data_IF_316393483917
#
_entry.id   IF_316393483917
#
_cell.length_a   1.000
_cell.length_b   1.000
_cell.length_c   1.000
_cell.angle_alpha   90.00
_cell.angle_beta   90.00
_cell.angle_gamma   90.00
#
_symmetry.space_group_name_H-M   'P 1'
#
loop_
_entity.id
_entity.type
_entity.pdbx_description
1 polymer ?
#
# COMPACT_ATOMS: atom_id res chain seq x y z
N UNK A 1 35.71 -12.28 79.47
CA UNK A 1 36.47 -12.50 78.18
C UNK A 1 35.49 -12.32 76.82
N UNK A 2 35.70 -11.27 76.19
CA UNK A 2 35.05 -11.22 75.12
C UNK A 2 33.81 -10.53 74.90
N UNK A 3 33.30 -9.82 75.69
CA UNK A 3 31.48 -9.23 75.21
C UNK A 3 31.53 -8.55 73.87
N UNK A 4 30.39 -9.30 73.03
CA UNK A 4 30.84 -9.28 71.36
C UNK A 4 30.08 -7.14 71.37
N UNK A 5 31.11 -6.51 70.60
CA UNK A 5 30.58 -5.41 69.93
C UNK A 5 30.01 -5.25 68.86
N UNK A 6 29.49 -6.50 68.41
CA UNK A 6 28.73 -6.56 66.97
C UNK A 6 27.60 -6.30 67.01
N UNK A 7 27.00 -6.52 68.05
CA UNK A 7 25.18 -6.42 68.29
C UNK A 7 25.20 -4.50 68.34
N UNK A 8 25.24 -3.90 68.64
CA UNK A 8 24.88 -1.93 68.39
C UNK A 8 25.14 -1.63 67.04
N UNK A 9 26.00 -2.43 66.26
CA UNK A 9 26.63 -1.85 65.23
C UNK A 9 25.73 -2.57 63.80
N UNK A 10 25.25 -3.77 64.39
CA UNK A 10 23.89 -4.32 63.27
C UNK A 10 22.96 -3.67 63.26
N UNK A 11 22.51 -3.22 64.80
CA UNK A 11 20.90 -2.52 65.12
C UNK A 11 21.11 -1.15 64.44
N UNK A 12 22.38 -0.23 64.00
CA UNK A 12 22.77 0.88 64.20
C UNK A 12 22.27 1.10 62.23
N UNK A 13 23.05 0.00 61.44
CA UNK A 13 22.85 -0.44 60.15
C UNK A 13 21.74 -0.74 59.82
N UNK A 14 20.72 -1.40 61.02
CA UNK A 14 18.94 -1.67 60.43
C UNK A 14 18.26 -0.29 60.54
N UNK A 15 18.70 0.53 61.62
CA UNK A 15 17.74 1.69 61.67
C UNK A 15 18.33 2.89 60.69
N UNK A 16 19.08 2.99 60.22
CA UNK A 16 19.72 3.35 59.24
C UNK A 16 19.43 3.26 57.81
N UNK A 17 19.39 2.11 57.50
CA UNK A 17 18.65 1.69 56.29
C UNK A 17 17.29 1.54 56.30
N UNK A 18 16.49 1.12 57.02
CA UNK A 18 15.06 1.86 57.33
C UNK A 18 14.81 3.62 57.15
N UNK A 19 15.60 4.38 57.81
CA UNK A 19 15.18 5.23 57.65
C UNK A 19 15.50 5.78 55.96
N UNK A 20 16.95 5.37 55.46
CA UNK A 20 16.79 5.53 54.27
C UNK A 20 15.60 5.20 53.06
N UNK A 21 15.59 4.20 53.60
CA UNK A 21 13.97 3.44 52.72
C UNK A 21 12.70 4.64 52.86
N UNK A 22 12.49 5.23 53.88
CA UNK A 22 11.51 6.11 54.13
C UNK A 22 11.47 7.28 54.01
N UNK A 23 12.79 7.60 53.37
CA UNK A 23 13.24 8.99 52.75
C UNK A 23 13.23 8.81 51.39
N UNK A 24 13.69 8.05 50.85
CA UNK A 24 13.12 7.64 49.25
C UNK A 24 12.47 8.26 49.07
N UNK A 25 11.21 7.90 49.34
CA UNK A 25 9.76 8.24 48.46
C UNK A 25 9.32 10.06 48.69
N UNK A 26 10.03 10.34 49.60
CA UNK A 26 9.93 12.04 49.78
C UNK A 26 10.54 12.49 49.02
N UNK A 27 11.44 11.98 47.97
CA UNK A 27 12.48 12.69 46.95
C UNK A 27 11.62 12.51 45.43
N UNK A 28 10.27 11.76 45.72
CA UNK A 28 9.65 12.14 44.15
C UNK A 28 9.43 12.76 44.19
N UNK A 29 9.60 13.37 43.00
CA UNK A 29 9.22 14.91 42.36
C UNK A 29 7.69 15.30 42.19
N UNK A 30 7.62 16.48 43.02
CA UNK A 30 6.29 16.97 42.68
C UNK A 30 6.38 16.77 41.24
N UNK A 31 5.56 16.36 40.51
CA UNK A 31 5.19 16.44 39.39
C UNK A 31 4.04 16.90 39.48
N UNK A 32 3.87 18.31 39.16
CA UNK A 32 2.55 19.63 38.72
C UNK A 32 1.78 18.32 38.22
N UNK A 33 0.88 17.88 38.90
CA UNK A 33 -0.45 17.34 38.57
C UNK A 33 -1.83 18.69 38.29
N UNK A 34 -0.83 19.46 37.15
CA UNK A 34 -1.65 19.74 36.01
C UNK A 34 -2.03 18.63 35.15
N UNK A 35 -3.89 18.27 35.76
CA UNK A 35 -4.73 17.09 35.18
C UNK A 35 -4.59 18.49 33.74
N UNK A 36 -4.36 18.20 32.70
CA UNK A 36 -4.54 18.74 31.82
C UNK A 36 -5.74 17.47 31.45
N UNK A 37 -6.84 17.74 31.56
CA UNK A 37 -8.14 16.98 31.16
C UNK A 37 -7.62 16.44 29.87
N UNK A 38 -8.15 15.07 29.73
CA UNK A 38 -7.66 14.26 28.54
C UNK A 38 -8.56 14.99 27.48
N UNK A 39 -7.28 14.98 26.28
CA UNK A 39 -7.69 16.08 25.19
C UNK A 39 -9.37 15.54 24.97
N UNK A 40 -10.37 16.25 24.99
CA UNK A 40 -11.59 15.94 24.26
C UNK A 40 -11.38 14.83 23.23
N UNK A 41 -12.11 13.56 23.47
CA UNK A 41 -11.97 12.93 22.05
C UNK A 41 -12.37 13.60 20.73
N UNK A 42 -11.62 13.92 20.07
CA UNK A 42 -12.16 14.35 17.97
C UNK A 42 -13.54 13.77 18.47
N UNK A 43 -14.10 14.57 17.75
CA UNK A 43 -15.65 14.31 17.13
C UNK A 43 -15.11 13.40 16.59
N UNK A 44 -16.13 12.17 15.89
CA UNK A 44 -15.99 11.43 14.99
C UNK A 44 -15.56 12.24 13.69
N UNK A 45 -14.80 11.73 12.96
CA UNK A 45 -13.93 12.58 11.77
C UNK A 45 -14.80 12.03 10.73
N UNK A 46 -15.90 12.20 9.79
CA UNK A 46 -16.60 11.85 9.07
C UNK A 46 -15.63 11.02 8.25
N UNK A 47 -16.41 9.78 7.82
CA UNK A 47 -15.48 8.90 6.90
C UNK A 47 -16.23 9.40 5.45
N UNK A 48 -15.07 9.60 4.28
CA UNK A 48 -15.28 10.11 3.50
C UNK A 48 -14.73 8.53 2.10
N UNK A 49 -15.57 7.91 0.77
CA UNK A 49 -15.21 7.18 0.47
C UNK A 49 -15.15 7.59 -1.47
N UNK A 50 -13.92 7.35 -1.89
CA UNK A 50 -14.20 7.85 -3.28
C UNK A 50 -14.81 6.81 -4.00
N UNK A 51 -15.93 6.95 -4.40
CA UNK A 51 -16.71 6.13 -5.71
C UNK A 51 -16.63 6.17 -6.88
N UNK A 52 -15.66 7.14 -7.36
CA UNK A 52 -15.52 7.68 -8.84
C UNK A 52 -13.91 8.88 -8.73
N UNK A 53 -12.95 8.30 -9.56
CA UNK A 53 -12.00 8.80 -9.88
C UNK A 53 -11.89 9.21 -11.57
N UNK A 54 -11.27 10.38 -11.69
CA UNK A 54 -11.20 11.23 -12.89
C UNK A 54 -9.81 11.45 -13.06
N UNK A 55 -8.98 11.28 -13.74
CA UNK A 55 -7.66 11.71 -14.26
C UNK A 55 -7.42 12.55 -15.64
N UNK A 56 -7.25 13.65 -15.67
CA UNK A 56 -7.25 14.77 -16.70
C UNK A 56 -8.56 14.69 -17.91
N UNK A 57 -9.55 14.73 -16.58
CA UNK A 57 -10.75 14.44 -17.11
C UNK A 57 -11.26 13.41 -17.95
N UNK A 58 -10.94 12.09 -17.88
CA UNK A 58 -10.90 11.04 -18.24
C UNK A 58 -11.60 9.92 -17.14
N UNK A 59 -12.93 9.53 -16.55
CA UNK A 59 -12.87 8.50 -16.04
C UNK A 59 -12.03 7.31 -16.16
N UNK A 60 -11.69 6.67 -14.59
CA UNK A 60 -10.87 5.90 -14.57
C UNK A 60 -11.13 5.27 -13.41
N UNK A 61 -11.66 5.08 -12.35
CA UNK A 61 -12.08 3.63 -11.69
C UNK A 61 -13.46 4.14 -11.05
N UNK A 62 -13.86 3.42 -10.77
CA UNK A 62 -15.83 3.63 -9.75
C UNK A 62 -15.52 2.21 -9.12
N UNK A 63 -15.64 2.91 -8.11
CA UNK A 63 -15.83 2.03 -7.10
C UNK A 63 -16.88 1.99 -6.25
N UNK A 64 -17.25 0.77 -5.52
CA UNK A 64 -18.75 -0.12 -5.14
C UNK A 64 -18.23 -0.47 -3.79
N UNK A 65 -18.92 0.09 -2.48
CA UNK A 65 -18.34 -0.61 -1.28
C UNK A 65 -19.49 -1.24 -0.54
N UNK A 66 -19.22 -2.07 0.27
CA UNK A 66 -20.31 -2.73 1.31
C UNK A 66 -20.28 -1.86 2.84
N UNK A 67 -21.11 -2.49 3.34
CA UNK A 67 -21.34 -1.76 4.60
C UNK A 67 -20.24 -1.36 5.34
N UNK A 68 -19.44 -2.52 5.42
CA UNK A 68 -17.89 -2.71 6.10
C UNK A 68 -17.14 -1.79 5.54
N UNK A 69 -17.39 -0.76 4.59
CA UNK A 69 -16.32 0.01 3.69
C UNK A 69 -15.44 -0.69 2.71
N UNK A 70 -15.38 -2.25 2.60
CA UNK A 70 -14.91 -2.13 1.95
C UNK A 70 -14.88 -2.31 0.23
N UNK A 71 -14.39 -2.19 -0.93
CA UNK A 71 -14.33 -2.42 -1.94
C UNK A 71 -14.85 -3.21 -2.44
N UNK A 72 -16.32 -3.70 -2.64
CA UNK A 72 -16.58 -4.88 -3.88
C UNK A 72 -16.62 -5.35 -4.72
N UNK A 73 -16.37 -3.90 -5.33
CA UNK A 73 -16.77 -4.12 -7.51
C UNK A 73 -15.52 -2.97 -7.30
N UNK A 74 -14.75 -3.39 -8.12
CA UNK A 74 -13.86 -2.04 -9.32
C UNK A 74 -14.17 -2.09 -10.68
N UNK A 75 -14.67 -0.94 -11.31
CA UNK A 75 -14.95 -0.86 -12.82
C UNK A 75 -14.15 -0.05 -13.32
N UNK A 76 -13.81 -0.45 -14.59
CA UNK A 76 -12.93 0.47 -15.22
C UNK A 76 -13.38 0.66 -16.75
N UNK A 77 -13.17 2.67 -16.95
CA UNK A 77 -13.64 2.62 -18.30
C UNK A 77 -12.64 2.42 -19.34
N UNK A 78 -13.36 2.01 -20.77
CA UNK A 78 -12.92 2.40 -21.66
C UNK A 78 -12.46 3.27 -22.64
N UNK A 79 -12.02 4.53 -22.39
CA UNK A 79 -11.76 5.65 -23.27
C UNK A 79 -12.19 5.61 -24.78
N UNK A 80 -11.62 4.38 -25.43
CA UNK A 80 -11.92 4.09 -26.55
C UNK A 80 -13.34 3.80 -26.67
N UNK A 81 -14.06 3.24 -26.46
CA UNK A 81 -15.57 3.02 -26.68
C UNK A 81 -16.67 4.04 -25.73
N UNK A 82 -15.65 5.18 -24.44
CA UNK A 82 -16.62 5.62 -24.15
C UNK A 82 -17.62 4.93 -23.09
N UNK A 83 -17.23 3.44 -22.27
CA UNK A 83 -18.39 2.63 -21.98
C UNK A 83 -17.54 2.40 -20.29
N UNK A 84 -18.41 1.98 -19.16
CA UNK A 84 -17.80 1.00 -18.53
C UNK A 84 -17.78 -0.23 -19.29
N UNK A 85 -16.91 -1.01 -18.72
CA UNK A 85 -16.09 -2.43 -19.71
C UNK A 85 -15.86 -3.39 -19.38
N UNK A 86 -14.83 -2.79 -18.20
CA UNK A 86 -14.94 -4.37 -17.23
C UNK A 86 -14.70 -4.41 -16.05
N UNK A 87 -15.31 -4.61 -15.30
CA UNK A 87 -15.17 -5.02 -13.40
C UNK A 87 -14.84 -6.02 -13.32
N UNK A 88 -14.33 -5.83 -11.44
CA UNK A 88 -13.79 -6.48 -10.82
C UNK A 88 -14.53 -6.87 -9.62
N UNK A 89 -15.24 -7.86 -9.07
CA UNK A 89 -15.36 -8.42 -7.90
C UNK A 89 -15.35 -8.97 -6.94
N UNK A 90 -14.88 -8.63 -6.13
CA UNK A 90 -14.26 -9.11 -4.58
C UNK A 90 -14.92 -9.33 -3.52
N UNK A 91 -14.53 -10.67 -3.01
CA UNK A 91 -15.04 -11.23 -2.14
C UNK A 91 -13.76 -11.15 -0.65
N UNK A 92 -14.29 -11.08 0.53
CA UNK A 92 -13.47 -10.97 1.72
C UNK A 92 -13.73 -12.15 2.45
N UNK A 93 -12.44 -12.45 3.48
CA UNK A 93 -12.79 -13.45 4.45
C UNK A 93 -13.21 -12.99 5.63
N UNK A 94 -13.28 -13.82 6.67
CA UNK A 94 -13.62 -13.16 8.06
C UNK A 94 -12.95 -12.19 8.49
N UNK A 95 -11.49 -11.95 8.26
CA UNK A 95 -10.48 -11.34 8.90
C UNK A 95 -10.56 -9.71 7.44
N UNK A 96 -11.07 -9.83 6.79
CA UNK A 96 -11.65 -8.46 5.89
C UNK A 96 -10.51 -8.59 4.85
N UNK A 97 -9.78 -9.64 4.47
CA UNK A 97 -8.89 -9.80 3.71
C UNK A 97 -9.25 -10.09 2.14
N UNK A 98 -9.29 -10.06 0.54
CA UNK A 98 -9.73 -10.40 -0.40
C UNK A 98 -9.34 -11.95 -0.18
N UNK A 99 -10.14 -12.71 -0.69
CA UNK A 99 -9.94 -14.00 -0.87
C UNK A 99 -10.56 -14.44 -2.26
N UNK A 100 -11.01 -13.74 -3.09
CA UNK A 100 -11.36 -13.95 -4.03
C UNK A 100 -11.67 -12.71 -5.19
N UNK A 101 -11.43 -12.83 -6.70
CA UNK A 101 -11.86 -11.28 -7.25
C UNK A 101 -12.62 -12.37 -8.34
N UNK A 102 -13.41 -12.13 -9.09
CA UNK A 102 -14.09 -11.58 -10.54
C UNK A 102 -14.04 -11.23 -11.30
N UNK A 103 -12.79 -11.42 -12.75
CA UNK A 103 -13.07 -10.54 -13.49
C UNK A 103 -13.97 -10.88 -14.80
N UNK A 104 -15.13 -9.54 -14.90
CA UNK A 104 -15.51 -9.65 -15.79
C UNK A 104 -15.57 -8.04 -17.02
N UNK A 105 -15.96 -9.24 -18.36
CA UNK A 105 -15.94 -7.87 -19.59
C UNK A 105 -17.74 -8.00 -19.76
N UNK A 106 -18.37 -7.09 -19.76
CA UNK A 106 -19.36 -6.54 -20.01
C UNK A 106 -19.38 -5.18 -21.58
N UNK A 107 -19.73 -6.19 -22.56
CA UNK A 107 -19.63 -5.34 -23.87
C UNK A 107 -21.54 -4.82 -23.95
N UNK A 108 -21.35 -3.53 -24.04
CA UNK A 108 -22.80 -2.84 -24.35
C UNK A 108 -23.54 -3.10 -23.48
N UNK A 109 -23.46 -3.00 -22.07
CA UNK A 109 -24.26 -3.28 -20.99
C UNK A 109 -25.35 -4.30 -21.00
N UNK A 110 -24.79 -5.18 -21.67
CA UNK A 110 -26.36 -6.40 -21.84
C UNK A 110 -25.61 -8.00 -21.60
N UNK A 111 -24.60 -8.03 -21.91
CA UNK A 111 -23.69 -9.69 -21.41
C UNK A 111 -22.16 -9.64 -20.92
N UNK A 112 -22.63 -9.75 -19.53
CA UNK A 112 -21.67 -10.09 -18.38
C UNK A 112 -20.69 -11.41 -19.04
N UNK A 113 -19.57 -11.49 -19.71
CA UNK A 113 -18.87 -12.34 -19.75
C UNK A 113 -17.69 -12.69 -18.60
N UNK A 114 -17.71 -13.29 -17.57
CA UNK A 114 -16.47 -14.04 -16.74
C UNK A 114 -15.18 -14.42 -17.52
N UNK A 115 -14.16 -13.85 -17.66
CA UNK A 115 -12.95 -14.25 -18.08
C UNK A 115 -11.99 -15.01 -17.15
N UNK A 116 -11.89 -14.42 -15.62
CA UNK A 116 -11.45 -14.73 -14.66
C UNK A 116 -11.59 -14.78 -13.26
N UNK A 117 -11.57 -15.87 -12.46
CA UNK A 117 -11.37 -16.12 -11.25
C UNK A 117 -10.18 -16.00 -10.43
N UNK A 118 -9.47 -15.01 -9.81
CA UNK A 118 -8.62 -15.32 -8.90
C UNK A 118 -8.81 -15.72 -7.36
N UNK A 119 -8.55 -17.59 -6.75
CA UNK A 119 -8.48 -17.59 -5.37
C UNK A 119 -6.89 -17.25 -4.75
N UNK A 120 -7.24 -16.38 -3.58
CA UNK A 120 -6.18 -15.70 -3.10
C UNK A 120 -6.21 -16.72 -1.45
N UNK A 121 -5.17 -17.61 -1.32
CA UNK A 121 -4.66 -17.93 0.10
C UNK A 121 -3.33 -17.28 0.41
N UNK A 122 -3.95 -16.73 1.51
CA UNK A 122 -3.09 -15.85 3.04
C UNK A 122 -1.95 -16.90 3.97
N UNK A 123 -0.89 -16.56 3.97
CA UNK A 123 -0.13 -17.71 4.43
C UNK A 123 1.15 -16.18 5.31
N UNK A 124 1.89 -16.49 6.10
CA UNK A 124 2.36 -15.68 7.45
C UNK A 124 3.18 -14.45 6.24
N UNK A 125 3.63 -14.94 5.21
CA UNK A 125 4.65 -13.87 4.69
C UNK A 125 4.23 -14.18 3.48
N UNK A 126 3.74 -14.30 2.66
CA UNK A 126 2.76 -14.31 1.16
C UNK A 126 1.52 -14.78 0.99
N UNK A 127 1.06 -14.35 -0.31
CA UNK A 127 -0.36 -14.58 -0.29
C UNK A 127 0.22 -15.17 -1.98
N UNK A 128 -0.87 -16.47 -2.52
CA UNK A 128 -1.10 -16.98 -3.42
C UNK A 128 -2.16 -16.79 -4.06
N UNK A 129 -1.93 -16.73 -5.20
CA UNK A 129 -3.24 -16.22 -6.43
C UNK A 129 -3.21 -18.05 -7.36
N UNK A 130 -4.78 -18.48 -7.21
CA UNK A 130 -4.71 -19.26 -8.22
C UNK A 130 -5.94 -18.79 -9.12
N UNK A 131 -5.77 -19.00 -10.39
CA UNK A 131 -6.01 -18.07 -11.31
C UNK A 131 -6.72 -19.11 -11.92
N UNK A 132 -8.11 -18.81 -12.63
CA UNK A 132 -9.16 -19.99 -13.08
C UNK A 132 -9.49 -19.09 -14.69
N UNK A 133 -8.95 -19.38 -15.62
CA UNK A 133 -9.51 -18.50 -17.00
C UNK A 133 -10.67 -19.04 -17.30
N UNK A 134 -11.40 -18.70 -18.20
CA UNK A 134 -12.76 -19.14 -18.64
C UNK A 134 -13.14 -18.18 -19.84
N UNK A 135 -13.87 -19.15 -21.08
CA UNK A 135 -14.58 -19.04 -21.77
C UNK A 135 -15.83 -18.91 -22.27
N UNK A 136 -16.14 -18.78 -23.56
CA UNK A 136 -17.80 -18.80 -23.60
C UNK A 136 -18.87 -18.36 -22.28
N UNK A 137 -18.41 -16.96 -22.41
CA UNK A 137 -18.89 -16.35 -21.56
C UNK A 137 -19.14 -16.63 -19.91
N UNK A 138 -17.88 -17.53 -19.77
CA UNK A 138 -17.69 -18.19 -18.17
C UNK A 138 -18.40 -19.02 -18.00
N UNK A 139 -18.86 -20.22 -19.11
CA UNK A 139 -19.75 -21.09 -18.88
C UNK A 139 -18.21 -21.90 -19.05
N UNK A 140 -17.19 -22.17 -19.56
CA UNK A 140 -16.03 -22.89 -19.81
C UNK A 140 -14.87 -22.51 -19.23
N UNK A 141 -13.79 -23.42 -18.61
CA UNK A 141 -12.48 -23.40 -18.37
C UNK A 141 -11.80 -23.82 -19.17
N UNK A 142 -10.91 -22.31 -19.36
CA UNK A 142 -10.09 -21.99 -20.71
C UNK A 142 -8.29 -22.73 -20.23
N UNK A 143 -8.20 -22.45 -18.56
CA UNK A 143 -7.10 -22.86 -18.42
C UNK A 143 -7.21 -22.75 -16.87
N UNK A 144 -5.58 -22.44 -16.15
CA UNK A 144 -5.25 -22.22 -14.79
C UNK A 144 -3.87 -22.28 -14.71
N UNK A 145 -3.79 -20.99 -14.18
CA UNK A 145 -2.37 -20.45 -13.80
C UNK A 145 -2.24 -20.46 -11.87
N UNK A 146 -1.12 -20.46 -11.40
CA UNK A 146 -1.07 -19.98 -10.15
C UNK A 146 0.33 -19.18 -10.11
N UNK A 147 -0.01 -17.88 -8.78
CA UNK A 147 1.18 -16.76 -9.29
C UNK A 147 1.74 -16.92 -7.46
N UNK A 148 2.65 -17.78 -7.59
CA UNK A 148 3.19 -17.81 -6.12
C UNK A 148 4.30 -17.08 -5.40
N UNK A 149 4.62 -16.02 -6.43
CA UNK A 149 5.94 -15.03 -6.46
C UNK A 149 5.80 -13.66 -5.43
N UNK A 150 4.49 -14.19 -4.56
CA UNK A 150 4.08 -12.43 -3.75
C UNK A 150 4.30 -12.75 -2.46
N UNK A 151 5.10 -12.25 -1.99
CA UNK A 151 5.34 -11.90 -0.60
C UNK A 151 5.29 -10.64 0.10
N UNK A 152 4.63 -10.49 1.37
CA UNK A 152 4.20 -9.91 1.90
C UNK A 152 4.81 -9.26 3.66
N UNK A 153 5.02 -8.03 4.23
CA UNK A 153 5.24 -7.71 5.74
C UNK A 153 4.38 -8.66 6.52
N UNK A 154 5.05 -8.74 8.00
CA UNK A 154 3.44 -8.71 8.84
C UNK A 154 2.43 -8.15 9.16
N UNK A 155 2.46 -6.77 7.97
CA UNK A 155 1.26 -5.87 7.93
C UNK A 155 0.47 -6.07 6.92
N UNK A 156 1.17 -7.44 5.95
CA UNK A 156 0.10 -7.69 4.81
C UNK A 156 0.31 -6.65 3.80
N UNK A 157 1.53 -6.11 4.16
CA UNK A 157 1.90 -5.32 2.54
C UNK A 157 2.72 -5.76 1.70
N UNK A 158 2.02 -5.72 0.42
CA UNK A 158 3.24 -6.73 -0.63
C UNK A 158 4.66 -5.78 -0.87
N UNK A 159 5.91 -6.53 -0.34
CA UNK A 159 7.16 -6.46 -0.23
C UNK A 159 8.19 -6.76 -1.55
N UNK A 160 7.48 -8.13 -2.09
CA UNK A 160 8.32 -8.75 -3.74
C UNK A 160 7.12 -9.52 -4.51
N UNK A 161 7.22 -9.09 -5.56
CA UNK A 161 6.40 -9.76 -7.09
C UNK A 161 7.75 -10.09 -7.59
N UNK A 162 7.41 -11.30 -8.42
CA UNK A 162 8.28 -12.16 -8.68
C UNK A 162 9.38 -12.84 -7.94
N UNK A 163 10.48 -13.06 -8.40
CA UNK A 163 12.09 -13.53 -7.92
C UNK A 163 12.90 -12.98 -8.06
N UNK A 164 13.67 -13.34 -7.23
CA UNK A 164 15.49 -12.84 -7.03
C UNK A 164 15.96 -13.84 -7.56
N UNK A 165 15.54 -15.34 -7.36
CA UNK A 165 16.36 -16.08 -8.11
C UNK A 165 16.38 -16.34 -9.51
N UNK A 166 17.34 -17.09 -9.96
CA UNK A 166 17.54 -17.22 -11.63
C UNK A 166 16.61 -18.30 -12.12
N UNK A 167 15.29 -17.89 -13.12
CA UNK A 167 14.40 -18.87 -13.57
C UNK A 167 15.03 -19.32 -15.05
N UNK A 168 14.42 -20.50 -15.48
CA UNK A 168 14.78 -20.87 -16.52
C UNK A 168 13.90 -20.47 -17.61
N UNK A 169 13.62 -19.90 -18.57
CA UNK A 169 12.69 -19.21 -19.69
C UNK A 169 12.73 -19.79 -20.81
N UNK A 170 12.04 -20.24 -21.93
CA UNK A 170 12.32 -20.74 -22.99
C UNK A 170 13.22 -20.64 -24.09
N UNK A 171 13.90 -19.42 -24.30
CA UNK A 171 15.20 -18.63 -24.52
C UNK A 171 16.21 -18.58 -23.94
N UNK A 172 16.75 -19.08 -22.74
CA UNK A 172 17.37 -18.16 -21.35
C UNK A 172 17.11 -18.50 -20.12
N UNK A 173 17.85 -17.41 -19.59
CA UNK A 173 17.53 -17.77 -17.54
C UNK A 173 17.07 -15.83 -17.91
N UNK A 174 16.52 -15.76 -16.77
CA UNK A 174 16.19 -14.57 -16.22
C UNK A 174 15.84 -14.43 -15.05
N UNK A 175 15.89 -13.06 -13.81
CA UNK A 175 15.76 -12.83 -12.75
C UNK A 175 14.62 -11.41 -13.15
N UNK A 176 13.50 -11.67 -12.28
CA UNK A 176 12.56 -10.33 -12.25
C UNK A 176 11.90 -10.33 -11.10
N UNK A 177 11.82 -9.08 -10.59
CA UNK A 177 11.40 -8.78 -9.36
C UNK A 177 11.31 -7.35 -9.27
N UNK A 178 10.01 -7.02 -8.95
CA UNK A 178 9.43 -5.61 -8.43
C UNK A 178 9.63 -5.66 -6.76
N UNK A 179 10.24 -4.99 -6.21
CA UNK A 179 10.17 -4.70 -4.57
C UNK A 179 10.19 -3.74 -4.02
N UNK A 180 9.25 -3.82 -3.09
CA UNK A 180 8.76 -2.38 -2.53
C UNK A 180 9.56 -3.00 -0.82
N UNK A 181 10.02 -1.10 -0.28
CA UNK A 181 10.86 -0.98 1.00
C UNK A 181 9.30 0.02 1.59
N UNK A 182 8.96 -0.01 2.97
CA UNK A 182 8.05 0.73 3.74
C UNK A 182 8.75 0.93 5.00
N UNK A 183 8.66 2.59 5.38
CA UNK A 183 8.12 3.17 6.48
C UNK A 183 7.13 3.19 7.24
N UNK A 184 6.90 2.56 7.74
CA UNK A 184 5.64 2.37 8.14
C UNK A 184 4.50 2.44 7.15
N UNK A 185 3.44 2.84 6.59
CA UNK A 185 2.56 2.76 5.86
C UNK A 185 3.26 3.35 4.27
N UNK A 186 4.08 3.80 4.17
CA UNK A 186 4.95 4.75 3.10
C UNK A 186 5.56 3.70 2.51
N UNK A 187 5.56 3.60 1.20
CA UNK A 187 6.40 3.09 0.16
C UNK A 187 7.84 4.09 0.18
N UNK A 188 9.10 3.94 0.94
CA UNK A 188 10.00 4.51 0.92
C UNK A 188 10.88 4.56 -0.47
N UNK A 189 10.79 3.06 -1.24
CA UNK A 189 11.45 2.93 -1.81
C UNK A 189 11.31 1.63 -2.67
N UNK A 190 10.93 1.69 -4.19
CA UNK A 190 10.32 0.79 -5.03
C UNK A 190 11.35 0.62 -6.01
N UNK A 191 11.88 -0.86 -6.34
CA UNK A 191 12.67 -1.41 -7.62
C UNK A 191 12.41 -2.26 -8.26
N UNK A 192 12.55 -1.80 -9.64
CA UNK A 192 11.99 -3.04 -10.75
C UNK A 192 12.79 -3.59 -11.44
N UNK A 193 13.41 -4.98 -11.47
CA UNK A 193 14.54 -5.25 -11.76
C UNK A 193 14.19 -6.33 -13.25
N UNK A 194 14.39 -6.42 -14.22
CA UNK A 194 14.64 -7.25 -15.27
C UNK A 194 15.41 -7.80 -15.83
N UNK A 195 16.24 -8.81 -15.07
CA UNK A 195 17.34 -8.93 -15.79
C UNK A 195 17.25 -10.66 -16.79
N UNK A 196 17.97 -10.38 -18.16
CA UNK A 196 17.86 -10.93 -19.40
C UNK A 196 19.18 -12.06 -19.50
N UNK A 197 19.33 -12.96 -20.06
CA UNK A 197 20.45 -13.51 -20.51
C UNK A 197 19.26 -14.85 -21.88
N UNK A 198 19.23 -14.31 -23.04
CA UNK A 198 18.88 -15.52 -23.74
C UNK A 198 20.52 -16.00 -24.31
N UNK A 199 20.13 -17.37 -24.51
CA UNK A 199 20.91 -18.17 -25.26
C UNK A 199 21.58 -17.68 -26.65
N UNK A 200 23.08 -17.36 -26.46
CA UNK A 200 23.83 -16.73 -27.80
C UNK A 200 23.60 -15.34 -27.53
N UNK A 201 23.39 -14.66 -26.46
CA UNK A 201 22.92 -13.02 -26.93
C UNK A 201 23.88 -12.47 -25.75
N UNK A 202 24.26 -11.32 -25.88
CA UNK A 202 24.58 -10.73 -24.25
C UNK A 202 23.38 -10.62 -23.36
N UNK A 203 24.09 -10.61 -21.85
CA UNK A 203 22.99 -10.74 -20.78
C UNK A 203 22.79 -8.87 -21.06
N UNK A 204 21.30 -8.77 -20.57
CA UNK A 204 20.95 -7.03 -20.37
C UNK A 204 20.19 -7.07 -18.97
N UNK A 205 20.44 -6.15 -18.42
CA UNK A 205 19.70 -5.45 -17.54
C UNK A 205 19.14 -4.63 -17.20
N UNK A 206 17.58 -4.42 -17.21
CA UNK A 206 16.90 -2.96 -17.03
C UNK A 206 16.52 -3.08 -15.33
N UNK A 207 17.54 -2.08 -14.92
CA UNK A 207 16.43 -1.78 -13.39
C UNK A 207 16.53 -0.46 -13.21
N UNK A 208 15.08 -0.14 -12.63
CA UNK A 208 14.67 1.18 -12.41
C UNK A 208 14.21 1.32 -11.05
N UNK A 209 14.79 1.90 -9.68
CA UNK A 209 14.82 2.68 -8.77
C UNK A 209 13.80 3.86 -8.32
N UNK A 210 13.46 3.72 -7.70
CA UNK A 210 12.57 5.19 -7.27
C UNK A 210 12.64 5.02 -5.70
N UNK A 211 13.22 6.40 -4.98
CA UNK A 211 13.37 6.34 -4.02
C UNK A 211 12.09 7.78 -3.32
N UNK A 212 11.43 7.34 -2.73
CA UNK A 212 9.82 8.38 -2.48
C UNK A 212 9.96 8.90 -1.14
N UNK A 213 9.74 10.67 -0.88
CA UNK A 213 9.41 10.77 0.32
C UNK A 213 7.82 11.42 -0.52
N UNK A 214 7.80 12.06 1.37
CA UNK A 214 6.31 12.19 1.24
C UNK A 214 5.81 13.71 2.23
N UNK A 215 4.77 14.00 1.83
CA UNK A 215 3.96 14.84 2.67
C UNK A 215 3.13 14.53 3.89
N UNK A 216 2.93 14.94 4.85
CA UNK A 216 1.93 15.02 5.91
C UNK A 216 0.67 14.56 5.39
N UNK A 217 0.20 14.42 4.47
CA UNK A 217 -0.91 14.75 3.94
C UNK A 217 -1.66 13.10 3.11
N UNK A 218 -2.87 12.68 3.77
CA UNK A 218 -3.04 11.37 3.88
C UNK A 218 -3.80 11.29 1.93
N UNK A 219 -3.32 10.27 1.87
CA UNK A 219 -3.75 9.42 0.33
C UNK A 219 -5.29 9.01 0.34
N UNK A 220 -6.09 9.50 -0.41
CA UNK A 220 -7.42 9.58 -0.02
C UNK A 220 -8.25 8.03 -0.64
N UNK A 221 -7.07 7.26 -1.26
CA UNK A 221 -7.54 6.13 -1.56
C UNK A 221 -6.91 4.88 -0.59
N UNK A 222 -5.78 5.46 -0.21
CA UNK A 222 -5.11 4.47 0.51
C UNK A 222 -6.14 3.63 1.87
N UNK A 223 -6.86 4.26 2.39
CA UNK A 223 -7.70 3.73 3.54
C UNK A 223 -8.08 2.36 2.78
N UNK A 224 -8.61 2.23 1.51
CA UNK A 224 -9.17 1.09 0.97
C UNK A 224 -8.22 0.30 0.64
N UNK A 225 -7.20 0.47 0.17
CA UNK A 225 -6.64 -0.54 -0.96
C UNK A 225 -5.55 -0.86 0.20
N UNK A 226 -5.56 -0.29 1.19
CA UNK A 226 -4.14 -0.42 2.32
C UNK A 226 -3.91 -1.83 2.69
N UNK A 227 -5.20 -2.34 2.65
CA UNK A 227 -5.31 -4.24 3.39
C UNK A 227 -4.68 -5.33 2.89
N UNK A 228 -5.03 -4.43 1.06
CA UNK A 228 -5.56 -5.86 0.04
C UNK A 228 -4.48 -5.38 -0.97
N UNK A 229 -3.10 -5.96 -0.79
CA UNK A 229 -2.27 -6.80 -2.00
C UNK A 229 -2.67 -6.49 -3.50
N UNK A 230 -3.69 -7.18 -3.85
CA UNK A 230 -4.23 -7.69 -4.99
C UNK A 230 -4.96 -6.58 -5.57
N UNK A 231 -6.25 -6.18 -4.39
CA UNK A 231 -6.91 -4.75 -4.74
C UNK A 231 -6.12 -3.68 -4.86
N UNK A 232 -4.92 -3.23 -4.04
CA UNK A 232 -3.64 -2.11 -4.58
C UNK A 232 -2.94 -2.71 -5.95
N UNK A 233 -2.89 -4.00 -6.42
CA UNK A 233 -1.92 -3.57 -7.35
C UNK A 233 -3.32 -3.70 -8.94
N UNK A 234 -4.70 -4.06 -8.56
CA UNK A 234 -5.49 -3.70 -9.79
C UNK A 234 -5.57 -1.94 -9.87
N UNK A 235 -5.25 -1.18 -8.26
CA UNK A 235 -5.94 0.17 -8.26
C UNK A 235 -4.74 0.86 -9.01
N UNK A 236 -3.49 0.43 -8.94
CA UNK A 236 -2.27 0.97 -8.82
C UNK A 236 -1.59 0.83 -10.10
N UNK A 237 -2.14 -0.45 -11.01
CA UNK A 237 -1.67 -0.90 -12.01
C UNK A 237 -0.40 -1.70 -11.83
N UNK A 238 0.25 -2.05 -12.27
CA UNK A 238 1.69 -2.60 -12.95
C UNK A 238 2.76 -1.40 -12.77
N UNK A 239 2.48 -0.29 -13.43
CA UNK A 239 3.25 1.09 -13.90
C UNK A 239 3.35 1.91 -12.91
N UNK A 240 3.11 1.79 -11.75
CA UNK A 240 3.45 2.75 -10.53
C UNK A 240 5.02 2.55 -10.29
N UNK A 241 5.93 3.71 -9.86
CA UNK A 241 5.91 4.62 -10.04
C UNK A 241 6.22 5.84 -11.09
N UNK A 242 6.11 4.77 -12.35
CA UNK A 242 6.95 5.03 -13.45
C UNK A 242 6.48 6.63 -14.31
N UNK A 243 7.04 7.27 -14.65
CA UNK A 243 7.15 8.97 -14.79
C UNK A 243 6.11 8.56 -16.20
N UNK A 244 6.07 7.61 -17.33
CA UNK A 244 5.30 7.45 -18.33
C UNK A 244 3.88 7.21 -18.20
N UNK A 245 3.52 6.83 -16.95
CA UNK A 245 2.48 6.50 -16.29
C UNK A 245 1.46 7.74 -16.22
N UNK A 246 0.23 8.28 -16.93
CA UNK A 246 -0.69 8.88 -17.52
C UNK A 246 -1.66 8.68 -16.64
N UNK A 247 -1.91 7.28 -15.86
CA UNK A 247 -3.47 7.06 -14.88
C UNK A 247 -3.25 6.73 -13.65
N UNK A 248 -2.01 6.20 -12.75
CA UNK A 248 -2.00 6.12 -11.56
C UNK A 248 -0.97 6.81 -10.58
N UNK A 249 -0.30 8.14 -10.80
CA UNK A 249 0.85 8.38 -10.32
C UNK A 249 0.38 8.69 -8.98
N UNK A 250 1.07 7.99 -7.66
CA UNK A 250 1.24 7.90 -6.59
C UNK A 250 0.06 8.11 -5.59
N UNK A 251 -0.80 7.02 -6.06
CA UNK A 251 -1.45 6.14 -5.28
C UNK A 251 -1.15 5.17 -3.93
N UNK A 252 -0.54 4.57 -3.99
CA UNK A 252 -0.19 3.21 -3.58
C UNK A 252 0.57 3.63 -2.02
N UNK A 253 1.15 4.90 -1.54
CA UNK A 253 1.33 4.85 0.07
C UNK A 253 0.17 5.75 0.82
N UNK A 254 0.64 5.26 2.40
CA UNK A 254 -0.38 6.28 3.12
C UNK A 254 -0.69 7.43 2.81
N UNK A 255 0.90 8.57 2.60
CA UNK A 255 0.94 10.03 2.09
C UNK A 255 0.79 10.21 0.53
N UNK A 256 0.15 11.55 0.48
CA UNK A 256 0.79 12.20 -1.00
C UNK A 256 2.35 12.33 -1.07
N UNK A 257 2.84 11.58 -2.56
CA UNK A 257 4.65 11.99 -2.28
C UNK A 257 5.16 13.19 -2.51
N UNK A 258 5.46 13.54 -2.01
CA UNK A 258 6.05 15.06 -2.24
C UNK A 258 7.50 14.95 -2.97
N UNK A 259 8.14 13.98 -3.29
CA UNK A 259 9.10 14.02 -4.50
C UNK A 259 9.36 12.42 -4.41
N UNK A 260 10.03 12.20 -5.91
CA UNK A 260 10.57 10.76 -5.67
C UNK A 260 12.02 10.92 -6.58
N UNK A 261 12.85 10.45 -6.37
CA UNK A 261 14.13 10.25 -7.28
C UNK A 261 14.25 8.79 -7.98
N UNK A 262 14.33 9.13 -9.49
CA UNK A 262 14.46 7.72 -10.31
C UNK A 262 15.91 7.57 -10.74
N UNK A 263 15.87 6.45 -10.66
CA UNK A 263 17.01 6.03 -11.39
C UNK A 263 16.85 4.97 -12.15
N UNK A 264 17.25 4.99 -13.67
CA UNK A 264 17.52 4.03 -14.82
C UNK A 264 18.85 3.44 -15.13
N UNK A 265 19.08 2.43 -15.49
CA UNK A 265 20.09 2.35 -16.20
C UNK A 265 20.87 3.29 -17.69
N UNK A 266 22.19 3.24 -17.20
CA UNK A 266 22.50 4.05 -17.81
C UNK A 266 22.30 5.83 -18.24
N UNK A 267 21.47 6.32 -17.29
CA UNK A 267 20.64 7.71 -16.59
C UNK A 267 20.69 8.35 -15.02
N UNK A 268 21.61 9.75 -14.97
CA UNK A 268 21.61 9.64 -14.10
C UNK A 268 20.84 10.12 -13.06
N UNK A 269 20.63 9.78 -11.64
CA UNK A 269 19.47 9.86 -10.86
C UNK A 269 18.85 11.43 -10.94
N UNK A 270 17.39 11.15 -10.81
CA UNK A 270 17.00 12.46 -11.39
C UNK A 270 15.29 12.68 -10.51
N UNK A 271 15.76 13.86 -9.73
CA UNK A 271 14.88 14.50 -8.34
C UNK A 271 13.75 14.72 -9.01
N UNK A 272 12.51 14.68 -8.65
CA UNK A 272 11.28 14.96 -9.63
C UNK A 272 10.52 15.12 -8.21
N UNK A 273 10.51 16.90 -7.90
CA UNK A 273 9.40 17.62 -7.07
C UNK A 273 8.57 17.42 -7.43
N UNK A 274 7.65 16.81 -6.54
CA UNK A 274 5.78 17.13 -6.43
C UNK A 274 5.19 18.06 -6.07
N UNK A 275 4.29 19.09 -6.81
CA UNK A 275 3.73 19.69 -5.79
C UNK A 275 1.71 19.90 -6.54
N UNK A 276 1.54 19.93 -4.93
CA UNK A 276 -0.15 19.56 -5.41
C UNK A 276 -1.14 20.73 -5.16
N UNK A 277 -2.06 21.45 -6.03
CA UNK A 277 -3.06 22.12 -5.50
C UNK A 277 -4.17 21.29 -4.82
N UNK A 278 -5.20 21.54 -3.95
CA UNK A 278 -5.74 20.91 -3.13
C UNK A 278 -7.01 22.08 -3.56
N UNK A 279 -8.62 21.26 -3.57
CA UNK A 279 -9.73 21.52 -3.22
C UNK A 279 -9.89 22.42 -2.53
N UNK A 280 -10.42 23.98 -2.58
CA UNK A 280 -10.15 24.76 -1.61
C UNK A 280 -10.98 24.87 0.29
N UNK A 281 -11.07 23.56 -0.06
CA UNK A 281 -12.04 22.78 1.28
C UNK A 281 -11.62 22.04 1.81
N UNK A 282 -10.51 20.70 1.26
CA UNK A 282 -10.46 19.73 1.45
C UNK A 282 -9.47 19.08 1.18
N UNK A 283 -9.07 17.85 1.55
CA UNK A 283 -7.76 17.54 1.40
C UNK A 283 -7.28 16.58 0.42
N UNK A 284 -7.99 16.27 -0.34
CA UNK A 284 -8.25 15.99 -1.96
C UNK A 284 -7.34 17.07 -3.47
N UNK A 285 -6.67 16.30 -3.81
CA UNK A 285 -5.34 16.80 -4.55
C UNK A 285 -6.58 17.41 -5.88
N UNK A 286 -6.72 18.51 -6.42
CA UNK A 286 -7.23 18.97 -7.82
C UNK A 286 -6.15 19.02 -8.78
N UNK A 287 -4.84 19.11 -8.55
CA UNK A 287 -3.75 19.24 -9.30
C UNK A 287 -2.23 18.51 -8.91
N UNK A 288 -1.95 17.46 -9.57
CA UNK A 288 -0.68 17.40 -9.62
C UNK A 288 0.26 17.65 -10.48
N UNK A 289 1.53 18.60 -9.98
CA UNK A 289 2.69 19.06 -10.75
C UNK A 289 3.85 18.34 -10.53
N UNK A 290 4.32 17.73 -12.03
CA UNK A 290 6.04 17.20 -11.70
C UNK A 290 7.02 18.23 -12.75
N UNK A 291 7.68 18.65 -12.44
CA UNK A 291 8.38 19.83 -13.06
C UNK A 291 9.70 19.34 -13.90
N UNK A 292 10.40 18.59 -12.95
CA UNK A 292 11.40 17.63 -13.17
C UNK A 292 10.87 16.72 -14.83
N UNK A 293 9.38 16.00 -14.95
CA UNK A 293 9.38 15.36 -16.10
C UNK A 293 8.21 16.46 -16.84
N UNK A 294 7.90 17.48 -17.02
CA UNK A 294 7.22 18.43 -17.41
C UNK A 294 5.84 18.04 -17.17
N UNK A 295 5.25 17.12 -16.57
CA UNK A 295 4.02 16.58 -16.41
C UNK A 295 2.99 17.34 -15.11
N UNK A 296 1.88 17.39 -15.74
CA UNK A 296 0.77 17.80 -14.87
C UNK A 296 -0.46 17.28 -15.22
N UNK A 297 -1.08 16.73 -13.85
CA UNK A 297 -2.28 16.03 -13.39
C UNK A 297 -3.26 16.43 -13.06
N UNK A 298 -4.54 16.51 -13.23
CA UNK A 298 -5.93 17.17 -12.65
C UNK A 298 -6.60 16.30 -12.52
N UNK A 299 -7.03 15.93 -11.44
CA UNK A 299 -7.86 15.08 -10.50
C UNK A 299 -9.19 14.98 -10.33
N UNK A 300 -10.25 14.78 -10.63
CA UNK A 300 -11.44 15.02 -9.56
C UNK A 300 -12.24 13.56 -9.20
N UNK A 301 -12.81 13.45 -8.03
CA UNK A 301 -13.41 13.29 -6.97
C UNK A 301 -14.72 12.82 -6.78
N UNK A 302 -15.71 12.12 -7.07
CA UNK A 302 -16.78 11.89 -6.42
C UNK A 302 -16.71 11.09 -5.11
N UNK A 303 -17.20 11.94 -4.19
CA UNK A 303 -16.80 11.21 -2.57
C UNK A 303 -18.25 10.65 -2.34
N UNK A 304 -18.20 9.96 -1.50
CA UNK A 304 -19.75 9.90 -0.12
C UNK A 304 -19.38 9.84 1.05
N UNK A 305 -19.95 9.89 2.01
CA UNK A 305 -20.01 10.32 3.38
C UNK A 305 -20.64 8.88 3.66
N UNK A 306 -19.84 7.73 4.99
CA UNK A 306 -20.25 6.78 5.28
C UNK A 306 -20.79 6.80 6.02
N UNK A 307 -21.78 6.18 6.62
CA UNK A 307 -23.19 6.04 7.24
C UNK A 307 -22.34 5.94 8.54
#
# INVERSE_FOLDING_TARGET
>A
MRLSLLYPVKILLYYTALLLLIIAPACQCKKDNSVTPPPRPEPPKDIYLVTAIRVNNIPKDSLVYNDKHQVTERWDYNPTYRIWQNYIAYTYNQEGYVSMARYYNENDNTIRSLSQKDSVAWNADRFIIYTTFYRELGNEISGYDTLNYLQTNNQRMLTLVGTKDTISIVVGVAVLYKQYQYNGKDITQFQDINWYHVYNGEPELLSNTFDLAYLPLENPLFPQVSKNPLLFRTIGGDNFPYPSDNYYPYLLSEHLTAAFTYKTDNVPPKICPITYKMYDTTQYPQTQSIPGINKTIAYTYKVIKAD
#
